data_IF_829483620351
#
_entry.id   IF_829483620351
#
_cell.length_a   1.000
_cell.length_b   1.000
_cell.length_c   1.000
_cell.angle_alpha   90.00
_cell.angle_beta   90.00
_cell.angle_gamma   90.00
#
_symmetry.space_group_name_H-M   'P 1'
#
loop_
_entity.id
_entity.type
_entity.pdbx_description
1 polymer ?
#
# COMPACT_ATOMS: atom_id res chain seq x y z
N UNK A 1 -11.98 -0.07 7.88
CA UNK A 1 -12.44 -1.16 8.39
C UNK A 1 -11.48 -1.86 9.01
N UNK A 2 -11.49 -2.67 10.32
CA UNK A 2 -10.34 -3.66 10.54
C UNK A 2 -10.69 -4.83 9.99
N UNK A 3 -9.51 -5.11 9.24
CA UNK A 3 -9.31 -6.69 7.84
C UNK A 3 -9.45 -5.83 6.88
N UNK A 4 -9.75 -4.64 6.32
CA UNK A 4 -10.04 -4.32 4.73
C UNK A 4 -8.63 -4.62 4.07
N UNK A 5 -9.13 -5.01 2.76
CA UNK A 5 -7.72 -4.93 1.67
C UNK A 5 -7.90 -3.63 0.99
N UNK A 6 -6.43 -3.04 1.25
CA UNK A 6 -6.17 -1.74 1.18
C UNK A 6 -4.92 -2.16 -0.28
N UNK A 7 -5.22 -2.97 -0.64
CA UNK A 7 -4.34 -3.68 -2.06
C UNK A 7 -4.01 -2.60 -2.83
N UNK A 8 -3.46 -1.99 -3.66
CA UNK A 8 -2.91 -0.73 -4.81
C UNK A 8 -3.95 -1.08 -5.57
N UNK A 9 -4.28 -1.83 -6.01
CA UNK A 9 -5.13 -2.15 -6.99
C UNK A 9 -6.62 -2.16 -6.78
N UNK A 10 -7.03 -2.45 -5.37
CA UNK A 10 -8.50 -2.29 -4.67
C UNK A 10 -8.73 -0.18 -4.38
N UNK A 11 -7.26 0.27 -4.01
CA UNK A 11 -7.44 1.75 -3.94
C UNK A 11 -7.72 2.65 -4.91
N UNK A 12 -7.18 2.24 -6.16
CA UNK A 12 -7.22 3.08 -7.13
C UNK A 12 -7.45 1.81 -8.27
N UNK A 13 -8.84 1.60 -8.52
CA UNK A 13 -9.24 0.66 -9.66
C UNK A 13 -9.49 0.81 -10.85
N UNK A 14 -9.84 2.22 -10.87
CA UNK A 14 -9.95 3.54 -12.62
C UNK A 14 -7.99 3.18 -12.84
N UNK A 15 -6.83 2.78 -11.78
CA UNK A 15 -5.57 3.14 -12.38
C UNK A 15 -5.04 1.83 -13.11
N UNK A 16 -5.66 0.51 -12.63
CA UNK A 16 -5.58 -1.06 -13.28
C UNK A 16 -4.89 -0.80 -13.87
N UNK A 17 -5.07 -0.44 -15.33
CA UNK A 17 -4.08 -0.66 -16.29
C UNK A 17 -2.35 0.05 -16.00
N UNK A 18 -2.70 1.17 -16.17
CA UNK A 18 -1.36 2.11 -15.49
C UNK A 18 -0.58 1.36 -14.55
N UNK A 19 -1.21 1.08 -13.55
CA UNK A 19 -0.60 0.41 -12.74
C UNK A 19 -0.14 -1.17 -13.29
N UNK A 20 -0.70 -2.16 -13.71
CA UNK A 20 -0.16 -3.26 -14.53
C UNK A 20 0.83 -2.93 -15.32
N UNK A 21 0.95 -1.77 -16.32
CA UNK A 21 1.95 -1.14 -17.30
C UNK A 21 3.43 -0.99 -16.27
N UNK A 22 2.95 0.33 -15.47
CA UNK A 22 4.20 0.08 -14.49
C UNK A 22 4.97 -0.66 -13.52
N UNK A 23 4.15 -1.55 -13.20
CA UNK A 23 4.81 -2.53 -12.77
C UNK A 23 6.05 -3.45 -13.69
N UNK A 24 5.92 -3.19 -14.90
CA UNK A 24 6.21 -4.03 -15.81
C UNK A 24 7.80 -3.06 -16.32
N UNK A 25 7.34 -1.80 -16.47
CA UNK A 25 8.61 -0.81 -17.21
C UNK A 25 8.91 -0.27 -15.96
N UNK A 26 8.78 0.02 -14.46
CA UNK A 26 9.40 0.47 -13.88
C UNK A 26 9.91 -0.42 -12.32
N UNK A 27 10.87 -0.67 -12.30
CA UNK A 27 11.37 -1.31 -11.25
C UNK A 27 10.95 -0.86 -9.31
N UNK A 28 10.79 -0.04 -9.78
CA UNK A 28 11.04 0.72 -8.27
C UNK A 28 9.27 1.09 -8.44
N UNK A 29 8.55 1.48 -9.31
CA UNK A 29 7.30 1.57 -8.78
C UNK A 29 6.62 0.12 -8.43
N UNK A 30 7.57 -1.36 -8.82
CA UNK A 30 6.99 -2.70 -9.08
C UNK A 30 7.41 -3.02 -6.98
N UNK A 31 8.11 -2.16 -7.51
CA UNK A 31 8.93 -2.76 -5.59
C UNK A 31 8.28 -2.00 -4.72
N UNK A 32 8.17 -0.24 -4.90
CA UNK A 32 6.86 0.24 -3.94
C UNK A 32 5.89 -0.44 -3.52
N UNK A 33 5.16 -0.68 -4.95
CA UNK A 33 3.62 -1.53 -4.88
C UNK A 33 3.91 -2.60 -4.28
N UNK A 34 4.68 -3.87 -3.97
CA UNK A 34 5.11 -4.92 -3.31
C UNK A 34 5.36 -4.66 -2.12
N UNK A 35 6.05 -3.58 -1.49
CA UNK A 35 6.11 -2.88 -0.28
C UNK A 35 5.01 -2.34 0.18
N UNK A 36 4.26 -1.73 -0.25
CA UNK A 36 3.06 -1.21 -0.12
C UNK A 36 1.84 -1.97 0.52
N UNK A 37 2.05 -3.28 -0.50
CA UNK A 37 1.01 -4.19 -0.01
C UNK A 37 1.57 -5.14 0.92
N UNK A 38 2.65 -5.23 0.75
CA UNK A 38 3.06 -6.17 2.54
C UNK A 38 2.78 -5.65 3.53
N UNK A 39 3.28 -4.27 3.78
CA UNK A 39 2.91 -2.99 4.89
C UNK A 39 1.25 -3.61 5.21
N UNK A 40 0.48 -3.18 4.14
CA UNK A 40 -0.88 -3.33 4.33
C UNK A 40 -1.18 -4.69 4.76
N UNK A 41 -0.70 -5.89 4.35
CA UNK A 41 -1.18 -7.14 5.05
C UNK A 41 -0.29 -7.41 6.35
N UNK A 42 0.70 -6.75 6.82
CA UNK A 42 0.99 -6.75 8.34
C UNK A 42 0.11 -5.89 9.48
N UNK A 43 -0.12 -4.86 8.43
CA UNK A 43 -0.98 -4.12 9.54
C UNK A 43 -2.19 -4.85 10.01
N UNK A 44 -2.82 -5.40 8.42
CA UNK A 44 -4.25 -6.30 8.80
C UNK A 44 -3.67 -7.46 9.65
N UNK A 45 -2.67 -8.42 10.00
CA UNK A 45 -2.27 -9.31 10.68
C UNK A 45 -2.43 -9.22 12.32
N UNK A 46 -1.43 -7.91 12.09
CA UNK A 46 -1.40 -7.34 13.67
C UNK A 46 -2.46 -7.01 14.28
N UNK A 47 -3.66 -6.10 13.30
CA UNK A 47 -5.15 -5.73 13.58
C UNK A 47 -5.55 -6.90 14.07
N UNK A 48 -5.95 -8.28 13.77
CA UNK A 48 -6.88 -9.55 13.51
C UNK A 48 -6.25 -9.72 14.77
N UNK A 49 -4.95 -10.09 15.46
CA UNK A 49 -3.85 -11.17 16.41
C UNK A 49 -4.42 -10.21 17.35
N UNK A 50 -4.94 -8.99 17.36
CA UNK A 50 -4.96 -7.87 18.68
C UNK A 50 -3.53 -7.78 19.56
N UNK A 51 -2.46 -7.97 18.21
CA UNK A 51 -1.20 -8.23 18.94
C UNK A 51 -0.59 -6.75 19.97
N UNK A 52 0.13 -7.13 20.55
CA UNK A 52 0.64 -6.17 21.87
C UNK A 52 1.42 -5.35 21.30
N UNK A 53 1.61 -4.89 19.80
CA UNK A 53 2.55 -3.88 19.69
C UNK A 53 1.95 -2.40 20.42
N UNK A 54 2.98 -1.83 20.49
CA UNK A 54 2.20 -0.49 21.08
C UNK A 54 1.99 0.26 20.17
N UNK A 55 0.97 0.89 20.28
CA UNK A 55 -0.09 2.03 19.65
C UNK A 55 1.04 2.22 18.84
N UNK A 56 1.92 3.39 19.56
CA UNK A 56 2.92 4.13 18.52
C UNK A 56 3.74 3.43 17.46
N UNK A 57 4.28 1.90 17.82
CA UNK A 57 4.20 1.57 16.23
C UNK A 57 3.26 0.85 15.08
N UNK A 58 2.28 0.47 15.71
CA UNK A 58 0.77 0.57 14.71
C UNK A 58 0.96 1.89 13.97
N UNK A 59 1.00 2.84 14.93
CA UNK A 59 0.58 4.49 13.92
C UNK A 59 1.36 5.11 12.71
N UNK A 60 2.79 4.22 13.64
CA UNK A 60 3.88 4.62 12.67
C UNK A 60 3.74 3.76 11.10
N UNK A 61 3.80 2.35 11.62
CA UNK A 61 3.05 1.50 10.07
C UNK A 61 1.63 2.10 9.49
N UNK A 62 0.67 2.22 9.79
CA UNK A 62 -0.03 3.05 9.43
C UNK A 62 -0.06 4.68 8.68
N UNK A 63 0.88 5.13 9.09
CA UNK A 63 1.50 6.13 8.81
C UNK A 63 2.54 6.20 7.52
N UNK A 64 3.27 5.31 7.72
CA UNK A 64 4.13 4.42 6.05
C UNK A 64 3.24 4.16 4.82
N UNK A 65 2.24 3.42 5.80
CA UNK A 65 1.48 2.97 4.36
C UNK A 65 0.64 4.21 3.58
N UNK A 66 0.57 5.06 4.04
CA UNK A 66 -0.13 6.01 4.06
C UNK A 66 0.56 7.15 3.11
N UNK A 67 1.79 7.10 3.29
CA UNK A 67 3.03 8.41 2.81
C UNK A 67 3.10 7.08 1.57
N UNK A 68 3.60 6.31 1.81
CA UNK A 68 3.43 5.12 0.32
C UNK A 68 2.46 5.07 -0.76
N UNK A 69 1.18 5.56 -0.50
CA UNK A 69 0.06 5.16 -0.74
C UNK A 69 0.19 6.61 -1.89
N UNK A 70 0.41 7.82 -1.33
CA UNK A 70 0.37 8.73 -1.64
C UNK A 70 1.53 9.09 -2.71
N UNK A 71 2.92 8.71 -2.43
CA UNK A 71 3.43 8.50 -3.27
C UNK A 71 3.41 7.53 -4.72
N UNK A 72 2.76 6.65 -4.62
CA UNK A 72 2.25 5.88 -5.52
C UNK A 72 1.29 5.98 -6.41
N UNK A 73 0.51 7.15 -5.42
CA UNK A 73 -0.55 7.88 -6.22
C UNK A 73 -0.38 8.90 -7.15
N UNK A 74 0.82 9.40 -6.93
CA UNK A 74 1.63 10.76 -7.62
C UNK A 74 2.60 10.15 -8.78
N UNK A 75 2.89 8.98 -8.91
CA UNK A 75 3.52 8.13 -10.30
C UNK A 75 2.35 8.02 -11.29
N UNK A 76 0.95 7.41 -10.68
CA UNK A 76 0.21 6.86 -11.34
C UNK A 76 -0.33 7.93 -12.12
N UNK A 77 -0.62 9.01 -11.27
CA UNK A 77 -1.16 10.64 -12.04
C UNK A 77 0.00 11.25 -13.16
N UNK A 78 0.95 10.48 -12.83
CA UNK A 78 2.47 11.37 -13.72
C UNK A 78 2.57 10.41 -15.15
N UNK A 79 2.28 8.99 -14.80
CA UNK A 79 2.01 8.16 -15.71
C UNK A 79 1.00 8.28 -17.16
N UNK A 80 0.43 8.95 -16.49
CA UNK A 80 -1.41 9.21 -17.70
C UNK A 80 -1.26 10.78 -18.50
#
# INVERSE_FOLDING_TARGET
MLGEDHSLLKEFPEYKDTIAKLINVDDAFAKDTKHYNALDKEIRELELQDSPIGDGSMLQLKHNRAELKDALHLRLIAGN
#
